data_IF_095449947014
#
_entry.id   IF_095449947014
#
_cell.length_a   1.000
_cell.length_b   1.000
_cell.length_c   1.000
_cell.angle_alpha   90.00
_cell.angle_beta   90.00
_cell.angle_gamma   90.00
#
_symmetry.space_group_name_H-M   'P 1'
#
loop_
_entity.id
_entity.type
_entity.pdbx_description
1 polymer ?
#
# COMPACT_ATOMS: atom_id res chain seq x y z
N UNK A 1 19.01 12.92 -1.11
CA UNK A 1 18.80 12.63 0.96
C UNK A 1 18.98 14.19 0.94
N UNK A 2 18.19 14.85 1.99
CA UNK A 2 17.86 16.39 2.69
C UNK A 2 17.80 15.71 4.02
N UNK A 3 18.31 16.72 4.86
CA UNK A 3 17.21 16.81 6.18
C UNK A 3 16.20 16.60 6.34
N UNK A 4 15.55 17.86 5.35
CA UNK A 4 13.88 17.50 5.16
C UNK A 4 13.47 16.09 5.06
N UNK A 5 14.32 15.31 3.65
CA UNK A 5 13.60 13.86 3.51
C UNK A 5 13.94 13.68 4.82
N UNK A 6 15.24 13.25 5.04
CA UNK A 6 15.26 12.48 6.49
C UNK A 6 14.33 12.50 7.29
N UNK A 7 13.93 13.83 7.57
CA UNK A 7 12.70 14.12 8.77
C UNK A 7 11.07 13.65 8.29
N UNK A 8 11.49 13.26 7.43
CA UNK A 8 9.84 13.19 6.82
C UNK A 8 9.78 11.41 6.71
N UNK A 9 11.04 11.02 6.57
CA UNK A 9 11.27 9.43 7.12
C UNK A 9 10.80 8.79 8.40
N UNK A 10 11.79 9.86 9.84
CA UNK A 10 11.96 9.30 10.78
C UNK A 10 10.32 9.99 11.65
N UNK A 11 9.82 10.61 11.30
CA UNK A 11 8.70 11.34 11.88
C UNK A 11 7.10 11.08 11.23
N UNK A 12 7.30 10.56 9.83
CA UNK A 12 6.13 10.37 9.48
C UNK A 12 6.08 8.54 8.35
N UNK A 13 7.26 8.35 8.11
CA UNK A 13 7.27 7.41 7.29
C UNK A 13 7.23 5.71 8.08
N UNK A 14 8.24 5.64 8.31
CA UNK A 14 8.91 4.79 9.73
C UNK A 14 7.82 4.12 10.61
N UNK A 15 7.26 5.26 11.37
CA UNK A 15 6.05 5.22 12.62
C UNK A 15 4.88 4.48 12.05
N UNK A 16 4.66 5.16 10.89
CA UNK A 16 3.13 4.68 10.04
C UNK A 16 3.38 3.67 9.25
N UNK A 17 4.55 2.65 8.47
CA UNK A 17 4.59 1.70 7.69
C UNK A 17 5.77 0.85 8.11
N UNK A 18 6.11 0.98 9.22
CA UNK A 18 6.86 -0.21 10.09
C UNK A 18 6.76 -0.77 10.95
N UNK A 19 5.91 -1.72 11.18
CA UNK A 19 5.66 -2.67 12.45
C UNK A 19 7.41 -2.83 12.66
N UNK A 20 7.56 -2.91 14.55
CA UNK A 20 8.47 -3.53 15.09
C UNK A 20 7.75 -4.71 16.29
N UNK A 21 7.89 -5.75 16.59
CA UNK A 21 7.32 -6.75 17.63
C UNK A 21 8.37 -6.23 18.83
N UNK A 22 9.14 -5.74 19.10
CA UNK A 22 9.54 -5.65 20.02
C UNK A 22 10.65 -4.14 20.56
N UNK A 23 10.27 -3.67 21.72
CA UNK A 23 10.95 -1.79 22.18
C UNK A 23 12.39 -1.96 21.35
N UNK A 24 13.01 -2.79 22.06
CA UNK A 24 14.26 -3.24 21.79
C UNK A 24 15.23 -3.02 20.20
N UNK A 25 14.24 -3.17 19.22
CA UNK A 25 13.82 -3.17 17.90
C UNK A 25 14.36 -1.14 17.50
N UNK A 26 14.08 -0.45 17.93
CA UNK A 26 14.11 0.51 18.06
C UNK A 26 15.40 1.52 19.05
N UNK A 27 15.74 0.63 20.16
CA UNK A 27 16.76 1.14 21.01
C UNK A 27 18.20 1.93 20.50
N UNK A 28 18.59 0.83 20.08
CA UNK A 28 19.91 1.21 18.93
C UNK A 28 20.03 2.31 17.72
N UNK A 29 18.67 1.90 17.35
CA UNK A 29 18.44 2.40 15.64
C UNK A 29 19.10 4.14 15.57
N UNK A 30 18.79 4.99 16.29
CA UNK A 30 19.24 5.98 16.38
C UNK A 30 21.18 6.33 15.99
N UNK A 31 21.38 6.00 16.90
CA UNK A 31 22.88 5.52 16.94
C UNK A 31 23.65 5.24 15.99
N UNK A 32 23.00 3.96 15.21
CA UNK A 32 23.41 3.57 14.43
C UNK A 32 23.59 4.42 12.74
N UNK A 33 22.18 5.12 12.88
CA UNK A 33 22.33 5.96 11.72
C UNK A 33 23.16 7.28 12.43
N UNK A 34 23.38 7.63 13.03
CA UNK A 34 24.43 8.88 13.45
C UNK A 34 25.21 8.19 12.63
N UNK A 35 25.91 7.19 13.13
CA UNK A 35 27.00 6.89 12.96
C UNK A 35 27.34 6.22 11.37
N UNK A 36 26.08 5.94 10.80
CA UNK A 36 26.28 6.10 9.58
C UNK A 36 26.36 6.96 8.87
N UNK A 37 25.47 8.03 8.87
CA UNK A 37 25.69 9.21 8.47
C UNK A 37 26.73 10.17 8.48
N UNK A 38 27.61 9.87 9.75
CA UNK A 38 28.96 10.53 10.18
C UNK A 38 29.87 9.70 9.20
N UNK A 39 29.92 8.46 8.96
CA UNK A 39 30.42 8.18 8.02
C UNK A 39 30.63 8.46 6.72
N UNK A 40 29.93 8.31 5.91
CA UNK A 40 28.87 8.90 4.69
C UNK A 40 29.53 10.26 4.58
N UNK A 41 29.94 11.44 6.03
CA UNK A 41 30.50 12.92 5.85
C UNK A 41 31.58 12.61 5.32
N UNK A 42 32.54 11.54 6.18
CA UNK A 42 33.76 11.31 6.03
C UNK A 42 34.50 10.84 5.12
N UNK A 43 34.00 9.96 4.20
CA UNK A 43 34.15 9.04 3.02
C UNK A 43 34.13 9.49 2.10
N UNK A 44 32.80 10.06 1.87
CA UNK A 44 31.74 10.71 0.62
C UNK A 44 32.06 12.57 0.28
N UNK A 45 32.28 12.91 1.51
CA UNK A 45 31.99 13.97 1.52
C UNK A 45 30.76 14.70 1.45
N UNK A 46 29.83 13.94 1.86
CA UNK A 46 28.25 14.07 1.30
C UNK A 46 27.53 15.00 2.18
N UNK A 47 27.54 16.36 1.54
CA UNK A 47 27.16 17.62 2.01
C UNK A 47 26.08 17.69 2.60
N UNK A 48 24.99 17.35 2.80
CA UNK A 48 23.79 16.92 3.97
C UNK A 48 24.19 16.19 4.84
N UNK A 49 24.55 15.65 5.40
CA UNK A 49 25.34 14.03 6.32
C UNK A 49 25.59 14.65 7.53
N UNK A 50 25.74 15.96 7.94
CA UNK A 50 26.19 16.29 8.95
C UNK A 50 24.88 17.20 9.70
N UNK A 51 24.33 17.53 8.63
CA UNK A 51 22.56 18.00 9.12
C UNK A 51 21.72 16.92 9.56
N UNK A 52 21.78 16.01 8.54
CA UNK A 52 20.94 14.87 9.03
C UNK A 52 21.85 13.87 10.46
N UNK A 53 22.69 13.63 10.36
CA UNK A 53 23.55 13.14 11.99
C UNK A 53 22.84 13.60 13.31
N UNK A 54 22.99 15.33 13.36
CA UNK A 54 22.57 16.59 14.03
C UNK A 54 20.93 16.29 14.38
N UNK A 55 20.18 15.94 13.22
CA UNK A 55 19.11 15.97 13.19
C UNK A 55 18.60 14.89 14.16
N UNK A 56 19.23 13.33 13.48
CA UNK A 56 18.79 12.13 14.30
C UNK A 56 19.24 11.96 15.52
N UNK A 57 20.36 12.75 15.80
CA UNK A 57 20.80 12.86 17.75
C UNK A 57 19.60 13.37 18.17
N UNK A 58 19.08 14.68 17.85
CA UNK A 58 18.09 15.32 18.58
C UNK A 58 16.19 14.36 18.57
N UNK A 59 16.26 13.17 18.02
CA UNK A 59 15.32 12.41 18.10
C UNK A 59 15.33 11.39 18.58
N UNK A 60 16.54 10.64 19.16
CA UNK A 60 17.29 9.73 20.01
C UNK A 60 16.36 9.41 21.14
N UNK A 61 15.71 9.67 22.08
CA UNK A 61 15.05 9.73 23.03
C UNK A 61 13.49 9.73 23.09
N UNK A 62 13.03 9.84 21.41
CA UNK A 62 11.86 10.11 21.50
C UNK A 62 11.16 9.15 20.09
N UNK A 63 12.26 8.44 18.88
CA UNK A 63 12.01 7.91 18.01
C UNK A 63 11.61 6.39 18.25
N UNK A 64 11.59 5.94 19.11
CA UNK A 64 11.18 4.43 19.84
C UNK A 64 9.32 4.80 20.19
N UNK A 65 9.29 5.81 21.46
CA UNK A 65 8.08 6.18 21.26
C UNK A 65 7.05 6.45 19.94
N UNK A 66 7.69 7.21 18.93
CA UNK A 66 6.77 7.55 18.01
C UNK A 66 6.59 6.33 17.23
N UNK A 67 7.70 5.17 16.98
CA UNK A 67 7.46 3.98 16.74
C UNK A 67 6.34 2.68 17.00
N UNK A 68 5.80 3.17 18.13
CA UNK A 68 5.13 2.46 19.11
C UNK A 68 3.70 3.56 19.44
N UNK A 69 3.37 4.81 19.14
CA UNK A 69 2.50 5.23 19.23
C UNK A 69 1.53 5.06 17.94
N UNK A 70 0.25 4.24 18.41
CA UNK A 70 -1.11 3.95 17.68
C UNK A 70 -2.13 5.06 17.14
N UNK A 71 -1.16 6.29 17.36
CA UNK A 71 -2.12 7.36 16.46
C UNK A 71 -1.30 7.89 15.55
N UNK A 72 0.17 7.36 15.08
CA UNK A 72 1.21 7.36 13.96
C UNK A 72 0.53 5.96 13.26
N UNK A 73 0.36 5.16 13.84
CA UNK A 73 0.13 4.42 13.07
C UNK A 73 -0.50 4.02 11.64
N UNK A 74 -0.11 3.68 10.47
CA UNK A 74 -1.06 2.87 9.31
C UNK A 74 -1.98 1.88 9.34
N UNK A 75 -3.07 1.79 8.71
CA UNK A 75 -4.31 1.15 8.69
C UNK A 75 -3.85 -0.40 8.76
N UNK A 76 -2.39 -0.61 7.66
CA UNK A 76 -1.94 -1.86 7.97
C UNK A 76 -1.36 -2.29 9.10
N UNK A 77 -0.17 -1.42 9.91
CA UNK A 77 0.23 -1.28 10.65
C UNK A 77 -0.70 -1.85 11.60
N UNK A 78 -1.99 -0.92 12.30
CA UNK A 78 -2.86 -1.17 13.22
C UNK A 78 -3.30 -2.77 12.78
N UNK A 79 -3.48 -3.12 12.24
CA UNK A 79 -4.07 -4.34 11.62
C UNK A 79 -3.55 -5.45 11.98
N UNK A 80 -1.83 -5.89 11.78
CA UNK A 80 -0.81 -6.23 12.03
C UNK A 80 -0.87 -6.38 13.95
N UNK A 81 -0.71 -4.97 14.46
CA UNK A 81 -0.61 -5.04 15.76
C UNK A 81 -1.73 -5.47 16.81
N UNK A 82 -3.00 -5.56 15.93
CA UNK A 82 -4.19 -5.86 16.49
C UNK A 82 -4.35 -7.62 16.72
N UNK A 83 -4.04 -7.96 15.47
CA UNK A 83 -4.00 -9.28 15.12
C UNK A 83 -2.75 -9.95 16.16
N UNK A 84 -1.85 -9.66 16.72
CA UNK A 84 -0.75 -10.06 17.00
C UNK A 84 -1.67 -9.80 19.07
N UNK A 85 -1.87 -8.70 19.39
CA UNK A 85 -2.12 -8.77 20.35
C UNK A 85 -3.78 -9.55 21.12
N UNK A 86 -4.80 -9.98 19.51
CA UNK A 86 -5.67 -11.06 19.60
C UNK A 86 -4.73 -12.67 20.01
N UNK A 87 -3.95 -13.03 19.61
CA UNK A 87 -2.90 -13.96 19.45
C UNK A 87 -2.45 -14.82 18.29
N UNK A 88 -2.79 -13.73 17.71
CA UNK A 88 -2.53 -14.83 15.82
C UNK A 88 -0.82 -14.56 15.51
N UNK A 89 -1.15 -15.54 14.62
CA UNK A 89 0.43 -15.36 14.00
C UNK A 89 0.42 -14.36 13.31
N UNK A 90 0.61 -12.93 12.73
CA UNK A 90 0.73 -12.12 12.04
C UNK A 90 2.21 -12.01 11.06
N UNK A 91 2.67 -13.41 11.27
CA UNK A 91 4.19 -12.96 9.94
C UNK A 91 3.84 -14.73 8.82
N UNK A 92 2.65 -15.18 9.41
CA UNK A 92 2.09 -16.31 8.18
C UNK A 92 1.48 -15.88 7.44
N UNK A 93 1.22 -15.97 6.22
CA UNK A 93 -0.33 -15.91 5.20
C UNK A 93 -1.52 -16.84 6.29
N UNK A 94 -1.41 -18.14 6.56
CA UNK A 94 -2.40 -18.61 7.42
C UNK A 94 -3.15 -17.81 8.79
N UNK A 95 -2.21 -17.07 9.41
CA UNK A 95 -2.16 -16.38 10.49
C UNK A 95 -3.39 -15.07 10.39
N UNK A 96 -2.48 -14.48 8.96
CA UNK A 96 -3.14 -13.01 8.30
C UNK A 96 -4.73 -13.40 7.75
N UNK A 97 -4.64 -14.57 7.51
CA UNK A 97 -6.08 -14.90 6.28
C UNK A 97 -7.04 -15.21 7.52
N UNK A 98 -6.45 -15.80 9.24
CA UNK A 98 -7.44 -15.89 9.97
C UNK A 98 -7.98 -15.14 10.99
N UNK A 99 -6.87 -14.06 11.00
CA UNK A 99 -7.24 -12.73 11.26
C UNK A 99 -8.22 -11.95 11.01
N UNK A 100 -7.51 -12.07 9.94
CA UNK A 100 -8.49 -11.27 8.56
C UNK A 100 -10.58 -11.38 8.79
N UNK A 101 -10.52 -12.92 8.88
CA UNK A 101 -11.76 -13.22 8.83
C UNK A 101 -12.40 -13.45 9.85
N UNK A 102 -11.61 -13.27 11.44
CA UNK A 102 -12.29 -13.10 12.84
C UNK A 102 -12.63 -11.25 13.00
N UNK A 103 -11.65 -10.61 12.45
CA UNK A 103 -12.00 -9.09 12.19
C UNK A 103 -13.15 -8.75 11.25
N UNK A 104 -12.64 -9.63 10.15
CA UNK A 104 -14.56 -9.06 9.91
C UNK A 104 -15.53 -9.22 10.38
N UNK A 105 -15.51 -10.14 10.95
CA UNK A 105 -16.43 -10.78 11.61
C UNK A 105 -17.00 -10.03 12.57
N UNK A 106 -15.90 -8.99 13.48
CA UNK A 106 -16.21 -8.18 14.49
C UNK A 106 -16.48 -6.71 13.76
N UNK A 107 -15.98 -5.90 12.76
CA UNK A 107 -16.45 -5.03 12.18
C UNK A 107 -18.15 -5.34 11.23
N UNK A 108 -18.82 -6.61 10.98
CA UNK A 108 -19.62 -6.49 10.33
C UNK A 108 -20.91 -6.18 11.51
N UNK A 109 -20.01 -6.85 12.86
CA UNK A 109 -21.09 -6.69 14.09
C UNK A 109 -21.44 -4.80 14.58
N UNK A 110 -20.21 -4.06 14.25
CA UNK A 110 -20.13 -2.80 15.01
C UNK A 110 -20.54 -1.83 13.74
N UNK A 111 -20.22 -1.77 12.66
CA UNK A 111 -20.26 -1.01 11.97
C UNK A 111 -20.76 -1.55 9.92
N UNK A 112 -21.78 -2.25 9.83
CA UNK A 112 -21.88 -2.74 8.35
C UNK A 112 -21.91 -2.26 7.27
N UNK A 113 -21.36 -0.94 7.08
CA UNK A 113 -21.24 -0.07 5.85
C UNK A 113 -19.44 0.12 5.46
N UNK A 114 -18.92 -0.23 6.30
CA UNK A 114 -17.30 0.33 6.81
C UNK A 114 -16.72 -0.16 5.31
N UNK A 115 -15.81 0.55 4.51
CA UNK A 115 -15.19 0.63 3.75
C UNK A 115 -14.00 -0.02 4.05
N UNK A 116 -13.25 0.21 5.11
CA UNK A 116 -11.85 -0.40 5.42
C UNK A 116 -11.71 -1.81 5.38
N UNK A 117 -12.67 -2.68 5.06
CA UNK A 117 -12.82 -4.56 4.97
C UNK A 117 -11.86 -4.17 3.43
N UNK A 118 -12.68 -3.89 2.23
CA UNK A 118 -11.87 -3.84 1.36
C UNK A 118 -11.09 -2.64 0.91
N UNK A 119 -10.27 -2.04 1.37
CA UNK A 119 -9.47 -1.72 1.23
C UNK A 119 -7.82 -1.73 2.22
N UNK A 120 -7.92 -2.82 3.30
CA UNK A 120 -7.23 -3.87 3.77
C UNK A 120 -7.26 -4.94 3.16
N UNK A 121 -8.31 -5.73 2.47
CA UNK A 121 -7.88 -7.02 1.16
C UNK A 121 -7.09 -6.02 0.23
N UNK A 122 -7.14 -5.10 -0.22
CA UNK A 122 -6.07 -4.79 -1.00
C UNK A 122 -4.43 -4.98 -0.86
N UNK A 123 -4.74 -4.41 0.51
CA UNK A 123 -3.18 -4.43 0.75
C UNK A 123 -2.15 -5.46 1.67
N UNK A 124 -3.18 -6.51 1.20
CA UNK A 124 -2.51 -7.77 1.58
C UNK A 124 -2.74 -8.57 0.84
N UNK A 125 -3.62 -8.50 -0.35
CA UNK A 125 -3.72 -9.58 -0.92
C UNK A 125 -3.28 -9.17 -2.40
N UNK A 126 -1.96 -9.07 -2.42
CA UNK A 126 -0.67 -8.46 -3.53
C UNK A 126 -0.70 -9.26 -4.45
N UNK A 127 -1.05 -10.32 -4.98
CA UNK A 127 -1.07 -11.21 -6.10
C UNK A 127 -2.25 -11.88 -6.28
N UNK A 128 -3.60 -11.43 -6.13
CA UNK A 128 -4.97 -11.99 -7.12
C UNK A 128 -5.46 -11.12 -7.78
N UNK A 129 -4.41 -10.73 -9.06
CA UNK A 129 -5.41 -10.09 -10.41
C UNK A 129 -5.09 -10.76 -11.80
N UNK A 130 -4.75 -12.21 -11.41
CA UNK A 130 -4.45 -13.20 -12.97
C UNK A 130 -5.12 -14.24 -12.84
N UNK A 131 -6.23 -14.38 -12.27
CA UNK A 131 -6.60 -15.91 -12.16
C UNK A 131 -8.41 -16.08 -12.58
N UNK A 132 -8.92 -15.00 -12.99
CA UNK A 132 -10.11 -15.05 -13.66
C UNK A 132 -10.09 -14.69 -15.15
N UNK A 133 -9.46 -15.29 -16.09
CA UNK A 133 -9.95 -15.43 -17.45
C UNK A 133 -9.43 -16.88 -18.54
N UNK A 134 -10.10 -17.67 -18.77
CA UNK A 134 -10.12 -19.04 -19.45
C UNK A 134 -10.14 -19.93 -17.86
N UNK A 135 -10.90 -20.95 -18.10
CA UNK A 135 -11.36 -21.56 -18.88
C UNK A 135 -12.91 -22.32 -18.38
N UNK A 136 -13.52 -22.87 -19.21
CA UNK A 136 -14.21 -22.43 -20.35
C UNK A 136 -15.99 -22.27 -20.14
N UNK A 137 -16.55 -22.05 -22.26
CA UNK A 137 -17.95 -21.89 -22.05
C UNK A 137 -17.96 -23.53 -22.58
N UNK A 138 -18.69 -24.43 -22.44
CA UNK A 138 -19.77 -25.36 -23.13
C UNK A 138 -20.75 -25.81 -21.71
N UNK A 139 -22.08 -26.33 -22.13
CA UNK A 139 -22.77 -26.78 -23.10
C UNK A 139 -24.40 -26.75 -23.24
N UNK A 140 -24.97 -25.90 -23.62
CA UNK A 140 -26.63 -26.26 -23.82
C UNK A 140 -27.09 -24.75 -24.47
N UNK A 141 -27.78 -24.62 -25.41
CA UNK A 141 -28.35 -25.42 -26.00
C UNK A 141 -29.08 -24.96 -27.72
N UNK A 142 -29.39 -25.62 -28.81
CA UNK A 142 -29.77 -24.73 -29.93
C UNK A 142 -30.71 -23.50 -29.35
N UNK A 143 -31.18 -22.38 -30.44
CA UNK A 143 -32.34 -21.96 -31.10
C UNK A 143 -31.59 -21.26 -32.39
N UNK A 144 -32.38 -20.94 -33.14
CA UNK A 144 -32.15 -20.12 -34.63
C UNK A 144 -33.48 -19.06 -34.62
N UNK A 145 -32.61 -18.11 -35.34
CA UNK A 145 -33.06 -17.51 -36.70
C UNK A 145 -32.19 -16.57 -37.97
N UNK A 146 -32.26 -17.33 -38.98
CA UNK A 146 -33.05 -17.36 -40.35
C UNK A 146 -32.60 -16.08 -40.23
N UNK A 147 -31.95 -15.38 -41.38
CA UNK A 147 -31.74 -14.94 -43.07
C UNK A 147 -33.16 -14.52 -43.11
N UNK A 148 -33.12 -13.13 -44.24
CA UNK A 148 -32.10 -12.74 -44.30
C UNK A 148 -32.51 -11.24 -45.12
N UNK A 149 -31.48 -10.34 -45.79
CA UNK A 149 -31.93 -9.19 -47.16
C UNK A 149 -32.81 -8.31 -47.19
N UNK A 150 -32.69 -6.73 -47.73
CA UNK A 150 -32.98 -6.22 -48.30
C UNK A 150 -33.77 -4.54 -48.39
N UNK A 151 -33.42 -3.56 -49.08
CA UNK A 151 -34.27 -2.21 -48.89
C UNK A 151 -33.19 -1.20 -48.63
N UNK A 152 -32.77 -0.44 -49.48
CA UNK A 152 -33.06 0.41 -50.39
C UNK A 152 -33.51 1.99 -49.24
N UNK A 153 -33.47 3.05 -49.46
CA UNK A 153 -32.95 3.42 -50.83
C UNK A 153 -31.80 4.56 -49.86
N UNK A 154 -31.08 5.47 -50.38
CA UNK A 154 -30.00 6.27 -51.36
C UNK A 154 -30.37 7.95 -50.72
N UNK A 155 -29.38 8.68 -51.07
CA UNK A 155 -29.09 10.34 -50.87
C UNK A 155 -29.04 10.79 -49.68
N UNK A 156 -28.27 11.98 -49.06
CA UNK A 156 -27.66 12.77 -50.06
C UNK A 156 -26.42 13.54 -49.89
N UNK A 157 -26.02 14.32 -50.64
CA UNK A 157 -24.33 14.22 -50.65
C UNK A 157 -24.23 15.50 -50.01
N UNK A 158 -22.50 15.74 -49.62
CA UNK A 158 -21.52 16.57 -49.85
C UNK A 158 -21.25 17.49 -48.63
N UNK A 159 -19.89 17.98 -48.51
CA UNK A 159 -19.16 18.62 -49.83
C UNK A 159 -17.78 18.77 -48.79
N UNK A 160 -16.52 18.47 -49.75
CA UNK A 160 -15.29 18.55 -49.38
C UNK A 160 -15.29 19.77 -49.15
N UNK A 161 -13.79 20.23 -47.87
CA UNK A 161 -12.57 21.05 -48.14
C UNK A 161 -11.83 20.57 -47.03
N UNK A 162 -10.53 20.03 -46.73
CA UNK A 162 -8.91 20.31 -47.97
C UNK A 162 -8.66 21.98 -47.62
N UNK A 163 -7.67 21.78 -47.03
CA UNK A 163 -6.65 22.91 -46.60
C UNK A 163 -6.50 23.23 -45.59
N UNK A 164 -5.35 23.94 -44.52
CA UNK A 164 -4.09 23.88 -45.16
C UNK A 164 -2.95 23.96 -44.04
N UNK A 165 -1.56 23.39 -44.65
CA UNK A 165 -0.54 24.08 -43.46
C UNK A 165 -0.44 25.46 -43.37
N UNK A 166 -0.37 25.92 -42.31
CA UNK A 166 1.57 25.97 -41.98
C UNK A 166 1.33 26.30 -40.17
#
# INVERSE_FOLDING_TARGET
MTKADAQIVMEHILPRKLTLMHRSEAEDAISELVAFWNFLKREYNFRSAGAIATYLAKIEGKFTDWMFDPAKGGMAKSFITSGMQAGFDMTSEEGIAAFQKAYNQQILREEPNNSFLQQLGSLFTGSEREAQETVSSSKSSKEKPKTNTKGFDSLDKGKKSKGKKR
#
